data_IF_489158403542
#
_entry.id   IF_489158403542
#
_cell.length_a   1.000
_cell.length_b   1.000
_cell.length_c   1.000
_cell.angle_alpha   90.00
_cell.angle_beta   90.00
_cell.angle_gamma   90.00
#
_symmetry.space_group_name_H-M   'P 1'
#
loop_
_entity.id
_entity.type
_entity.pdbx_description
1 polymer ?
#
# COMPACT_ATOMS: atom_id res chain seq x y z
N UNK A 1 -6.02 22.36 -50.39
CA UNK A 1 -7.48 21.77 -50.06
C UNK A 1 -7.46 20.50 -49.01
N UNK A 2 -6.86 18.96 -50.46
CA UNK A 2 -7.14 17.98 -49.70
C UNK A 2 -6.22 17.93 -48.65
N UNK A 3 -4.94 18.51 -48.83
CA UNK A 3 -3.85 17.62 -47.59
C UNK A 3 -3.59 18.99 -46.26
N UNK A 4 -4.72 20.00 -46.18
CA UNK A 4 -5.23 20.35 -44.96
C UNK A 4 -6.53 19.60 -44.29
N UNK A 5 -6.88 18.98 -45.25
CA UNK A 5 -8.37 18.45 -44.27
C UNK A 5 -7.79 17.43 -43.72
N UNK A 6 -6.85 16.55 -44.37
CA UNK A 6 -5.90 15.28 -44.10
C UNK A 6 -5.65 15.68 -43.06
N UNK A 7 -4.60 16.45 -42.71
CA UNK A 7 -3.69 17.15 -41.50
C UNK A 7 -4.79 17.38 -40.13
N UNK A 8 -5.91 18.36 -40.63
CA UNK A 8 -6.86 18.11 -39.56
C UNK A 8 -7.89 16.96 -39.03
N UNK A 9 -7.69 15.80 -39.86
CA UNK A 9 -8.39 14.78 -39.88
C UNK A 9 -7.67 13.70 -38.70
N UNK A 10 -6.15 13.84 -38.83
CA UNK A 10 -5.61 13.11 -38.45
C UNK A 10 -5.16 14.12 -36.76
N UNK A 11 -5.07 14.77 -37.00
CA UNK A 11 -4.74 15.95 -35.79
C UNK A 11 -6.10 15.79 -34.85
N UNK A 12 -7.49 15.95 -35.00
CA UNK A 12 -8.49 15.13 -34.31
C UNK A 12 -8.30 14.06 -33.86
N UNK A 13 -8.07 13.12 -34.67
CA UNK A 13 -8.07 11.70 -34.16
C UNK A 13 -7.15 11.20 -32.98
N UNK A 14 -5.84 12.35 -32.88
CA UNK A 14 -5.06 12.13 -32.41
C UNK A 14 -5.02 12.92 -30.92
N UNK A 15 -6.20 13.80 -30.67
CA UNK A 15 -6.26 14.51 -29.55
C UNK A 15 -7.95 13.70 -29.00
N UNK A 16 -8.19 12.93 -29.87
CA UNK A 16 -9.48 11.56 -29.21
C UNK A 16 -8.87 10.27 -28.74
N UNK A 17 -7.35 9.95 -28.84
CA UNK A 17 -6.47 9.02 -28.40
C UNK A 17 -6.23 9.60 -27.02
N UNK A 18 -6.76 10.33 -26.21
CA UNK A 18 -6.44 10.36 -25.13
C UNK A 18 -6.80 9.41 -24.40
N UNK A 19 -5.93 8.30 -24.11
CA UNK A 19 -6.00 7.06 -23.23
C UNK A 19 -6.50 7.33 -21.95
N UNK A 20 -7.71 7.17 -21.98
CA UNK A 20 -8.10 7.70 -20.19
C UNK A 20 -7.65 6.50 -19.76
N UNK A 21 -6.41 6.61 -18.94
CA UNK A 21 -6.04 6.63 -17.94
C UNK A 21 -6.71 5.94 -16.42
N UNK A 22 -7.60 5.28 -16.50
CA UNK A 22 -8.16 4.93 -15.29
C UNK A 22 -7.35 3.97 -14.60
N UNK A 23 -6.46 4.59 -13.55
CA UNK A 23 -6.19 3.64 -13.06
C UNK A 23 -6.65 3.30 -11.76
N UNK A 24 -7.03 2.21 -11.36
CA UNK A 24 -7.72 1.25 -10.16
C UNK A 24 -6.69 1.94 -8.72
N UNK A 25 -7.52 2.85 -8.24
CA UNK A 25 -7.22 3.39 -7.09
C UNK A 25 -7.63 2.49 -5.96
N UNK A 26 -6.28 1.52 -5.33
CA UNK A 26 -6.75 0.54 -4.40
C UNK A 26 -6.82 1.41 -2.92
N UNK A 27 -7.32 0.74 -2.13
CA UNK A 27 -8.37 0.88 -0.63
C UNK A 27 -7.11 2.18 -0.21
N UNK A 28 -6.18 1.53 -0.02
CA UNK A 28 -5.00 1.45 0.71
C UNK A 28 -4.40 3.14 0.57
N UNK A 29 -4.66 3.69 -0.93
CA UNK A 29 -4.25 4.67 -1.21
C UNK A 29 -5.90 5.55 -1.04
N UNK A 30 -6.79 5.59 -0.95
CA UNK A 30 -7.90 6.71 -0.45
C UNK A 30 -8.01 6.88 1.01
N UNK A 31 -6.76 7.59 1.44
CA UNK A 31 -6.42 8.40 2.84
C UNK A 31 -6.92 9.16 3.27
N UNK A 32 -7.79 10.06 2.29
CA UNK A 32 -9.09 10.84 2.83
C UNK A 32 -10.19 10.38 3.27
N UNK A 33 -10.84 9.36 2.70
CA UNK A 33 -11.80 8.03 3.44
C UNK A 33 -11.48 7.60 4.64
N UNK A 34 -10.21 7.12 5.05
CA UNK A 34 -10.16 6.54 6.31
C UNK A 34 -9.75 6.94 7.12
N UNK A 35 -8.76 8.11 7.01
CA UNK A 35 -7.96 8.95 7.76
C UNK A 35 -8.76 9.83 9.20
N UNK A 36 -9.91 10.21 8.56
CA UNK A 36 -10.61 10.78 9.77
C UNK A 36 -11.28 10.11 10.70
N UNK A 37 -11.44 8.77 9.76
CA UNK A 37 -12.06 7.67 10.97
C UNK A 37 -11.05 7.11 11.89
N UNK A 38 -9.49 6.99 11.73
CA UNK A 38 -8.38 6.56 12.66
C UNK A 38 -7.66 7.56 13.27
N UNK A 39 -7.97 9.15 12.80
CA UNK A 39 -7.42 10.00 13.90
C UNK A 39 -8.08 9.88 15.21
N UNK A 40 -6.70 10.12 16.07
CA UNK A 40 -6.91 9.60 17.55
C UNK A 40 -7.19 8.22 18.08
N UNK A 41 -7.22 7.48 17.00
CA UNK A 41 -7.68 5.90 17.52
C UNK A 41 -5.91 5.52 18.09
N UNK A 42 -6.01 3.92 18.82
CA UNK A 42 -5.12 3.16 18.69
C UNK A 42 -5.27 2.28 17.46
N UNK A 43 -4.41 2.25 16.62
CA UNK A 43 -3.92 1.74 15.59
C UNK A 43 -3.59 0.34 15.46
N UNK A 44 -4.17 -1.19 15.18
CA UNK A 44 -3.29 -1.92 14.84
C UNK A 44 -3.54 -1.97 12.95
N UNK A 45 -2.47 -2.98 12.52
CA UNK A 45 -2.31 -2.82 11.36
C UNK A 45 -2.24 -4.42 10.98
N UNK A 46 -2.83 -4.79 10.16
CA UNK A 46 -2.92 -6.37 9.52
C UNK A 46 -2.01 -6.32 7.99
N UNK A 47 -0.44 -6.55 7.99
CA UNK A 47 -0.12 -5.99 6.44
C UNK A 47 1.36 -6.95 6.47
N UNK A 48 1.90 -7.31 5.29
CA UNK A 48 3.38 -7.61 4.85
C UNK A 48 3.91 -6.98 3.85
N UNK A 49 4.76 -6.90 3.29
CA UNK A 49 5.62 -5.99 2.45
C UNK A 49 4.97 -5.64 0.94
N UNK A 50 3.65 -5.97 0.72
CA UNK A 50 3.01 -5.77 -0.27
C UNK A 50 1.71 -4.55 0.17
N UNK A 51 2.12 -4.24 1.43
CA UNK A 51 0.71 -3.20 1.70
C UNK A 51 1.47 -1.66 1.73
N UNK A 52 0.89 -0.90 0.26
CA UNK A 52 2.30 -0.29 -0.44
C UNK A 52 0.66 0.91 -0.37
N UNK A 53 1.55 2.47 -0.39
CA UNK A 53 0.34 3.26 -0.66
C UNK A 53 1.43 4.01 -1.98
N UNK A 54 1.34 4.25 -3.20
CA UNK A 54 2.18 4.37 -4.04
C UNK A 54 3.75 3.48 -3.53
N UNK A 55 4.52 4.24 -3.97
CA UNK A 55 5.61 3.56 -3.14
C UNK A 55 6.06 3.63 -1.81
N UNK A 56 5.00 3.57 -1.50
CA UNK A 56 5.89 3.40 0.20
C UNK A 56 5.04 2.75 1.16
N UNK A 57 5.09 2.42 2.21
CA UNK A 57 4.59 1.52 2.71
C UNK A 57 3.27 1.60 4.07
N UNK A 58 2.55 1.16 3.92
CA UNK A 58 1.09 1.69 4.49
C UNK A 58 1.71 2.54 6.13
N UNK A 59 2.26 1.03 6.71
CA UNK A 59 2.84 2.04 7.83
C UNK A 59 3.39 3.13 8.05
N UNK A 60 4.67 3.44 6.86
CA UNK A 60 4.64 4.40 7.17
C UNK A 60 4.62 6.15 6.90
N UNK A 61 3.07 5.69 5.55
CA UNK A 61 2.39 6.63 5.76
C UNK A 61 1.50 7.22 6.85
N UNK A 62 0.79 5.70 7.22
CA UNK A 62 0.27 6.27 8.91
C UNK A 62 1.26 6.86 9.88
N UNK A 63 2.78 6.35 9.90
CA UNK A 63 3.03 7.46 10.56
C UNK A 63 3.75 9.10 10.46
N UNK A 64 4.12 8.72 9.32
CA UNK A 64 4.08 10.26 8.66
C UNK A 64 2.83 11.27 8.88
N UNK A 65 1.72 10.95 8.92
CA UNK A 65 0.71 11.59 9.26
C UNK A 65 0.00 11.13 10.83
N UNK A 66 1.19 11.34 11.69
CA UNK A 66 0.87 11.06 12.84
C UNK A 66 -0.07 10.11 13.72
N UNK A 67 -0.58 9.44 12.79
CA UNK A 67 -1.46 8.50 13.50
C UNK A 67 -1.32 7.18 14.27
N UNK A 68 -1.58 6.90 15.35
CA UNK A 68 -1.03 6.03 17.14
C UNK A 68 -1.54 4.41 16.19
N UNK A 69 -0.55 4.07 15.62
CA UNK A 69 -0.33 2.85 15.19
C UNK A 69 1.06 2.29 16.16
N UNK A 70 0.05 1.40 17.34
CA UNK A 70 0.66 0.52 18.42
C UNK A 70 0.81 -1.21 18.19
N UNK A 71 0.62 -1.68 16.88
CA UNK A 71 0.82 -3.13 16.62
C UNK A 71 0.79 -3.35 15.03
N UNK A 72 1.32 -4.24 14.88
CA UNK A 72 1.39 -4.97 13.46
C UNK A 72 1.32 -6.39 13.82
N UNK A 73 0.22 -6.61 12.85
CA UNK A 73 0.29 -8.50 12.69
C UNK A 73 0.39 -8.57 11.27
N UNK A 74 1.71 -9.59 11.12
CA UNK A 74 2.65 -9.69 10.11
C UNK A 74 2.24 -11.44 10.18
N UNK A 75 1.37 -11.52 8.22
CA UNK A 75 1.79 -13.00 8.33
C UNK A 75 3.02 -13.19 7.75
N UNK A 76 2.81 -15.07 6.91
CA UNK A 76 4.27 -15.14 6.11
C UNK A 76 5.22 -14.19 5.58
N UNK A 77 6.35 -14.20 4.93
CA UNK A 77 6.76 -13.26 4.40
C UNK A 77 7.83 -12.30 5.25
N UNK A 78 7.22 -12.08 6.74
CA UNK A 78 7.66 -10.94 7.61
C UNK A 78 7.32 -9.70 7.08
N UNK A 79 7.10 -8.58 7.90
CA UNK A 79 6.31 -7.30 7.56
C UNK A 79 7.18 -6.72 6.94
N UNK A 80 8.34 -6.61 6.20
CA UNK A 80 9.26 -5.97 4.87
C UNK A 80 9.76 -6.74 4.51
N UNK A 81 9.43 -8.13 3.84
CA UNK A 81 9.48 -8.90 2.80
C UNK A 81 11.09 -9.57 2.85
N UNK A 82 11.36 -9.43 4.36
CA UNK A 82 12.77 -10.15 4.53
C UNK A 82 12.97 -11.78 5.19
N UNK A 83 12.02 -12.30 4.96
CA UNK A 83 11.83 -13.68 4.75
C UNK A 83 11.60 -14.60 3.57
N UNK A 84 11.64 -15.61 3.82
CA UNK A 84 11.56 -16.42 2.59
C UNK A 84 10.09 -17.62 2.56
N UNK A 85 9.19 -18.24 1.86
CA UNK A 85 8.59 -18.49 1.33
C UNK A 85 8.08 -19.89 2.89
N UNK A 86 7.45 -20.10 3.80
CA UNK A 86 8.06 -21.20 4.73
C UNK A 86 8.81 -20.67 5.76
N UNK A 87 9.19 -19.86 5.88
CA UNK A 87 10.29 -19.51 6.71
C UNK A 87 9.67 -18.94 8.02
N UNK A 88 10.08 -19.49 9.39
CA UNK A 88 9.86 -19.09 10.72
C UNK A 88 9.93 -17.20 10.70
N UNK A 89 8.99 -16.78 11.24
CA UNK A 89 9.09 -14.98 11.30
C UNK A 89 9.24 -14.69 12.57
N UNK A 90 10.14 -14.57 13.48
CA UNK A 90 9.40 -14.52 14.94
C UNK A 90 8.99 -13.03 15.03
N UNK A 91 8.30 -12.57 16.31
CA UNK A 91 8.02 -11.40 16.62
C UNK A 91 9.02 -10.65 16.71
N UNK A 92 9.29 -9.11 16.73
CA UNK A 92 9.84 -8.00 16.55
C UNK A 92 9.47 -6.92 16.59
N UNK A 93 10.25 -6.19 16.49
CA UNK A 93 9.94 -4.69 16.50
C UNK A 93 10.33 -4.47 15.17
N UNK A 94 9.57 -2.94 14.34
CA UNK A 94 10.02 -2.56 13.08
C UNK A 94 10.69 -1.24 13.13
N UNK A 95 12.33 -1.89 12.53
CA UNK A 95 13.51 -1.27 13.12
C UNK A 95 13.09 0.48 12.30
N UNK A 96 12.57 0.87 11.43
CA UNK A 96 12.42 1.61 10.85
C UNK A 96 11.15 2.81 12.17
N UNK A 97 9.97 2.41 12.55
CA UNK A 97 9.50 2.91 13.03
C UNK A 97 8.97 2.90 14.63
N UNK A 98 9.94 1.59 15.24
CA UNK A 98 9.76 1.06 16.57
C UNK A 98 8.44 0.56 16.24
N UNK A 99 7.96 0.29 15.78
CA UNK A 99 6.03 -0.43 15.83
C UNK A 99 6.66 -1.89 16.40
N UNK A 100 5.97 -2.62 17.39
CA UNK A 100 6.14 -4.03 17.76
C UNK A 100 5.41 -4.72 16.68
N UNK A 101 5.80 -5.87 15.85
CA UNK A 101 5.48 -6.50 14.90
C UNK A 101 5.41 -7.79 15.60
N UNK A 102 3.90 -8.42 15.73
CA UNK A 102 3.64 -9.57 16.10
C UNK A 102 3.77 -10.79 14.98
N UNK A 103 4.16 -11.73 14.80
CA UNK A 103 4.23 -13.09 13.83
C UNK A 103 2.64 -13.75 14.13
N UNK A 104 2.33 -13.59 12.92
CA UNK A 104 1.27 -14.99 12.72
C UNK A 104 1.67 -16.09 12.28
N UNK A 105 3.28 -15.87 11.74
CA UNK A 105 3.72 -17.31 11.25
C UNK A 105 4.88 -17.68 12.09
N UNK A 106 5.21 -17.86 13.32
CA UNK A 106 6.19 -18.10 14.17
C UNK A 106 6.30 -19.76 14.66
N UNK A 107 5.82 -20.37 14.03
CA UNK A 107 5.62 -21.95 13.31
C UNK A 107 5.23 -22.75 14.58
N UNK A 108 4.99 -22.09 15.75
CA UNK A 108 4.37 -22.72 17.18
C UNK A 108 2.80 -22.97 16.98
N UNK A 109 2.06 -21.56 16.50
CA UNK A 109 0.76 -21.38 16.24
C UNK A 109 0.06 -21.52 15.49
N UNK A 110 0.48 -22.09 14.00
CA UNK A 110 -0.52 -21.89 12.58
C UNK A 110 -2.03 -21.33 12.57
N UNK A 111 -2.09 -20.09 13.99
CA UNK A 111 -3.84 -19.65 13.86
C UNK A 111 -3.89 -18.05 13.48
N UNK A 112 -4.82 -17.61 12.61
CA UNK A 112 -4.88 -16.43 12.27
C UNK A 112 -5.27 -15.71 13.84
#
# INVERSE_FOLDING_TARGET
MKKTLLFAIVLCFALLCQANNNRVIVGAEQTSEYFPILKGKRIAIFSNHTGMVGDKHLLDVLIENKMNVVAIFSPEHGFRGDADAGEHVKSSVDSKTGVPILSLYDGKDKKP
#
